data_IF_115878265576
#
_entry.id   IF_115878265576
#
_cell.length_a   1.000
_cell.length_b   1.000
_cell.length_c   1.000
_cell.angle_alpha   90.00
_cell.angle_beta   90.00
_cell.angle_gamma   90.00
#
_symmetry.space_group_name_H-M   'P 1'
#
loop_
_entity.id
_entity.type
_entity.pdbx_description
1 polymer ?
#
# COMPACT_ATOMS: atom_id res chain seq x y z
N UNK A 1 1.21 2.74 -10.04
CA UNK A 1 1.41 1.03 -10.22
C UNK A 1 1.17 1.20 -12.27
N UNK A 2 2.01 0.51 -12.82
CA UNK A 2 2.00 -0.03 -13.67
C UNK A 2 1.02 -0.86 -14.25
N UNK A 3 0.46 -0.86 -15.74
CA UNK A 3 -0.84 -1.65 -15.80
C UNK A 3 -0.35 -2.92 -16.42
N UNK A 4 0.89 -2.81 -16.65
CA UNK A 4 1.92 -4.39 -17.32
C UNK A 4 1.30 -5.44 -16.40
N UNK A 5 0.49 -6.32 -16.73
CA UNK A 5 -0.01 -7.56 -16.98
C UNK A 5 1.30 -8.35 -16.40
N UNK A 6 2.24 -8.46 -16.48
CA UNK A 6 3.43 -9.77 -15.96
C UNK A 6 3.78 -9.27 -14.33
N UNK A 7 3.14 -7.79 -13.93
CA UNK A 7 4.02 -7.00 -12.24
C UNK A 7 3.01 -7.87 -11.22
N UNK A 8 3.38 -9.08 -10.92
CA UNK A 8 3.64 -9.58 -9.58
C UNK A 8 4.14 -9.49 -8.54
N UNK A 9 3.47 -9.90 -7.65
CA UNK A 9 4.01 -9.84 -6.13
C UNK A 9 5.41 -10.18 -6.14
N UNK A 10 6.34 -10.39 -5.31
CA UNK A 10 7.49 -10.81 -5.16
C UNK A 10 7.40 -11.86 -4.22
N UNK A 11 6.73 -12.04 -3.24
CA UNK A 11 6.71 -12.98 -1.84
C UNK A 11 5.41 -13.25 -2.33
N UNK A 12 5.14 -14.46 -1.96
CA UNK A 12 3.90 -14.93 -1.97
C UNK A 12 2.89 -14.51 -1.01
N UNK A 13 1.03 -14.22 -1.54
CA UNK A 13 0.22 -14.08 -0.69
C UNK A 13 0.00 -13.99 0.65
N UNK A 14 0.32 -15.60 1.17
CA UNK A 14 0.56 -15.96 2.07
C UNK A 14 1.37 -15.31 3.06
N UNK A 15 2.52 -14.67 2.37
CA UNK A 15 3.41 -13.62 3.42
C UNK A 15 3.05 -12.22 3.49
N UNK A 16 1.81 -12.02 2.83
CA UNK A 16 1.58 -10.28 3.19
C UNK A 16 0.23 -10.06 3.83
N UNK A 17 0.15 -9.23 5.04
CA UNK A 17 -0.71 -8.65 5.17
C UNK A 17 -0.68 -7.21 5.87
N UNK A 18 -2.09 -6.53 6.03
CA UNK A 18 -2.26 -5.34 6.63
C UNK A 18 -2.90 -5.34 7.78
N UNK A 19 -2.66 -6.18 8.29
CA UNK A 19 -3.38 -6.71 10.11
C UNK A 19 -2.18 -7.62 10.53
N UNK A 20 -1.42 -7.18 11.38
CA UNK A 20 -0.15 -7.98 12.11
C UNK A 20 -0.35 -8.97 12.75
N UNK A 21 -1.81 -9.24 13.32
CA UNK A 21 -1.79 -10.20 14.01
C UNK A 21 -2.87 -11.54 13.09
N UNK A 22 -2.93 -11.23 11.44
CA UNK A 22 -3.40 -12.07 10.83
C UNK A 22 -2.78 -12.24 9.49
N UNK A 23 -1.32 -12.76 9.95
CA UNK A 23 -0.82 -12.80 8.64
C UNK A 23 -0.93 -13.67 6.91
N UNK A 24 -2.15 -14.51 7.16
CA UNK A 24 -3.02 -14.83 6.14
C UNK A 24 -4.33 -13.71 5.88
N UNK A 25 -4.03 -12.69 6.04
CA UNK A 25 -5.41 -11.92 5.57
C UNK A 25 -5.23 -11.57 4.28
N UNK A 26 -4.63 -11.42 3.36
CA UNK A 26 -4.62 -11.20 1.69
C UNK A 26 -4.88 -12.44 1.67
N UNK A 27 -4.87 -13.26 1.83
CA UNK A 27 -4.55 -15.38 0.89
C UNK A 27 -5.70 -15.18 1.45
N UNK A 28 -6.80 -14.89 2.52
CA UNK A 28 -8.60 -15.64 2.87
C UNK A 28 -8.94 -14.23 1.85
N UNK A 29 -8.76 -13.14 2.06
CA UNK A 29 -9.16 -11.77 0.84
C UNK A 29 -9.36 -13.03 -0.52
N UNK A 30 -8.07 -12.93 -1.03
CA UNK A 30 -7.99 -13.45 -2.40
C UNK A 30 -8.63 -14.65 -2.87
N UNK A 31 -8.77 -16.01 -1.97
CA UNK A 31 -9.41 -16.33 -1.58
C UNK A 31 -11.47 -16.52 -1.97
N UNK A 32 -11.37 -16.07 -1.26
CA UNK A 32 -13.07 -15.24 -1.36
C UNK A 32 -13.66 -14.71 -2.30
N UNK A 33 -12.61 -13.70 -3.06
CA UNK A 33 -12.77 -13.17 -4.36
C UNK A 33 -12.51 -13.87 -5.79
N UNK A 34 -12.24 -14.69 -5.56
CA UNK A 34 -12.01 -15.77 -6.66
C UNK A 34 -11.37 -15.82 -7.39
N UNK A 35 -10.00 -14.50 -7.13
CA UNK A 35 -9.01 -14.05 -8.22
C UNK A 35 -8.21 -15.38 -8.71
N UNK A 36 -8.36 -15.97 -7.75
CA UNK A 36 -6.93 -17.45 -7.53
C UNK A 36 -7.39 -18.47 -9.35
N UNK A 37 -8.65 -18.40 -9.11
CA UNK A 37 -9.42 -18.92 -10.43
C UNK A 37 -9.29 -18.37 -11.94
N UNK A 38 -9.31 -17.07 -11.41
CA UNK A 38 -9.50 -15.81 -12.78
C UNK A 38 -7.99 -16.07 -13.20
N UNK A 39 -7.23 -16.12 -12.81
CA UNK A 39 -5.49 -15.83 -12.90
C UNK A 39 -5.08 -17.01 -12.93
N UNK A 40 -4.82 -18.59 -13.38
CA UNK A 40 -4.14 -19.60 -13.29
C UNK A 40 -2.62 -19.75 -12.78
N UNK A 41 -2.27 -18.81 -13.78
CA UNK A 41 -0.39 -18.43 -13.77
C UNK A 41 -0.41 -17.74 -12.58
N UNK A 42 -1.05 -17.11 -11.47
CA UNK A 42 -0.95 -17.32 -10.10
C UNK A 42 -0.48 -18.19 -9.75
N UNK A 43 -0.46 -19.43 -9.95
CA UNK A 43 -0.09 -20.14 -8.40
C UNK A 43 1.21 -20.76 -8.99
N UNK A 44 2.40 -21.04 -8.22
CA UNK A 44 3.59 -21.49 -8.73
C UNK A 44 3.07 -23.14 -8.08
N UNK A 45 4.89 -23.79 -8.84
CA UNK A 45 4.48 -25.53 -8.67
C UNK A 45 4.00 -25.98 -7.15
N UNK A 46 4.46 -25.57 -6.24
CA UNK A 46 4.50 -25.47 -4.83
C UNK A 46 3.02 -25.19 -4.15
N UNK A 47 2.31 -24.33 -5.12
CA UNK A 47 1.16 -24.31 -4.46
C UNK A 47 1.24 -22.84 -3.98
N UNK A 48 2.70 -21.84 -4.26
CA UNK A 48 2.12 -20.66 -3.55
C UNK A 48 1.44 -19.37 -4.60
N UNK A 49 0.78 -18.63 -4.10
CA UNK A 49 -0.06 -18.01 -5.41
C UNK A 49 0.71 -16.54 -5.33
N UNK A 50 1.17 -15.46 -6.27
CA UNK A 50 1.70 -14.67 -6.81
C UNK A 50 0.65 -13.83 -7.58
N UNK A 51 -0.24 -13.55 -6.82
CA UNK A 51 -1.28 -12.52 -8.12
C UNK A 51 -0.41 -11.04 -8.42
N UNK A 52 -0.84 -10.38 -9.52
CA UNK A 52 -0.55 -9.62 -9.96
C UNK A 52 -0.75 -8.52 -9.00
N UNK A 53 0.13 -7.75 -9.26
CA UNK A 53 0.69 -6.51 -8.07
C UNK A 53 -0.60 -5.26 -7.80
N UNK A 54 -1.48 -4.70 -8.51
CA UNK A 54 -2.67 -4.56 -9.14
C UNK A 54 -3.61 -5.40 -8.09
N UNK A 55 -3.79 -6.56 -7.94
CA UNK A 55 -4.53 -7.25 -7.07
C UNK A 55 -4.67 -6.61 -5.65
N UNK A 56 -3.06 -6.92 -5.04
CA UNK A 56 -2.78 -6.29 -3.95
C UNK A 56 -2.95 -4.98 -3.38
N UNK A 57 -3.33 -3.67 -4.74
CA UNK A 57 -3.44 -2.87 -4.90
C UNK A 57 -4.99 -2.41 -4.54
N UNK A 58 -5.81 -3.29 -4.88
CA UNK A 58 -6.94 -3.37 -4.59
C UNK A 58 -7.45 -3.53 -3.07
N UNK A 59 -7.05 -4.71 -2.87
CA UNK A 59 -7.02 -5.46 -1.29
C UNK A 59 -6.61 -4.14 -0.08
N UNK A 60 -5.23 -3.46 -0.31
CA UNK A 60 -5.64 -2.62 -0.09
C UNK A 60 -6.47 -1.01 0.35
N UNK A 61 -6.86 -0.85 -0.78
CA UNK A 61 -7.66 0.53 -1.11
C UNK A 61 -9.04 -0.32 -0.45
N UNK A 62 -9.65 -1.47 -0.29
CA UNK A 62 -10.58 -2.21 0.00
C UNK A 62 -10.90 -1.89 1.33
N UNK A 63 -9.76 -2.50 1.71
CA UNK A 63 -9.34 -2.50 3.97
C UNK A 63 -9.50 -0.73 4.18
N UNK A 64 -8.67 0.21 3.15
CA UNK A 64 -8.51 1.83 3.72
C UNK A 64 -10.58 2.19 3.83
N UNK A 65 -11.12 1.81 2.46
CA UNK A 65 -11.97 2.11 2.09
C UNK A 65 -13.44 2.81 3.46
N UNK A 66 -13.48 1.80 4.39
CA UNK A 66 -14.27 1.93 5.41
C UNK A 66 -13.55 3.26 6.21
N UNK A 67 -12.10 3.89 6.50
CA UNK A 67 -11.93 4.64 6.96
C UNK A 67 -12.00 5.73 6.20
N UNK A 68 -11.56 5.90 5.01
CA UNK A 68 -12.20 7.06 4.29
C UNK A 68 -13.53 7.67 4.43
N UNK A 69 -14.43 6.48 3.96
CA UNK A 69 -15.87 6.85 4.06
C UNK A 69 -16.89 7.63 5.50
N UNK A 70 -15.65 6.93 6.43
CA UNK A 70 -15.76 7.54 8.15
C UNK A 70 -15.43 8.85 8.72
N UNK A 71 -14.31 8.93 7.51
CA UNK A 71 -13.50 10.55 7.42
C UNK A 71 -11.85 10.48 8.72
N UNK A 72 -11.97 9.02 9.90
CA UNK A 72 -11.15 8.69 9.97
C UNK A 72 -9.76 8.77 9.63
N UNK A 73 -9.49 8.34 8.22
CA UNK A 73 -8.34 9.03 7.20
C UNK A 73 -9.01 9.82 6.01
N UNK A 74 -7.99 10.64 6.19
CA UNK A 74 -7.92 11.49 4.59
C UNK A 74 -6.89 11.57 3.99
N UNK A 75 -7.27 10.69 2.87
CA UNK A 75 -6.76 10.39 1.57
C UNK A 75 -5.85 11.79 0.86
N UNK A 76 -5.14 12.15 0.65
CA UNK A 76 -4.78 13.96 -0.06
C UNK A 76 -3.88 13.58 -1.73
N UNK A 77 -3.84 13.28 -2.96
CA UNK A 77 -3.14 12.77 -3.39
C UNK A 77 -2.30 14.27 -4.07
N UNK A 78 -1.32 14.55 -3.13
CA UNK A 78 -0.29 15.57 -2.86
C UNK A 78 0.74 14.97 -3.09
N UNK A 79 1.97 16.04 -3.18
CA UNK A 79 3.33 15.99 -2.75
C UNK A 79 4.06 16.40 -1.84
N UNK A 80 4.36 15.95 -0.59
CA UNK A 80 5.05 16.42 0.30
C UNK A 80 6.74 16.84 -0.64
N UNK A 81 6.52 18.14 -0.02
CA UNK A 81 7.89 18.64 -0.30
C UNK A 81 8.87 18.56 0.77
N UNK A 82 8.17 18.94 1.60
CA UNK A 82 8.89 19.29 3.00
C UNK A 82 8.04 19.15 4.25
N UNK A 83 8.92 18.77 5.26
CA UNK A 83 8.07 18.62 7.09
C UNK A 83 9.39 19.87 7.69
N UNK A 84 8.50 20.26 8.84
CA UNK A 84 9.06 21.31 9.90
C UNK A 84 8.34 21.13 11.26
N UNK A 85 9.37 20.84 12.25
CA UNK A 85 8.79 20.96 13.46
C UNK A 85 8.34 22.19 13.59
N UNK A 86 7.43 22.54 14.26
CA UNK A 86 6.47 24.30 14.93
C UNK A 86 6.85 23.97 16.25
N UNK A 87 7.16 25.48 16.36
CA UNK A 87 7.61 26.16 17.81
C UNK A 87 6.75 25.51 18.89
N UNK A 88 5.28 25.11 18.69
CA UNK A 88 4.29 24.56 19.71
C UNK A 88 4.94 22.88 20.31
N UNK A 89 5.73 22.46 19.57
CA UNK A 89 6.12 20.81 19.78
C UNK A 89 5.63 20.00 18.52
N UNK A 90 4.75 20.65 17.90
CA UNK A 90 4.12 19.65 16.56
C UNK A 90 5.28 19.67 15.65
N UNK A 91 4.42 19.28 14.33
CA UNK A 91 4.60 19.37 13.15
C UNK A 91 3.83 19.91 11.74
N UNK A 92 4.72 20.58 10.86
CA UNK A 92 4.23 21.39 9.88
C UNK A 92 4.51 20.32 7.98
N UNK A 93 3.63 19.88 7.90
CA UNK A 93 4.07 19.30 6.41
C UNK A 93 3.75 20.45 5.37
N UNK A 94 4.41 20.26 4.69
CA UNK A 94 4.18 21.25 3.30
C UNK A 94 4.08 20.59 2.23
N UNK A 95 2.61 20.55 1.70
CA UNK A 95 2.55 20.64 0.21
C UNK A 95 2.55 21.17 -1.06
N UNK A 96 1.97 20.60 -1.90
CA UNK A 96 1.87 21.50 -3.36
C UNK A 96 0.76 22.65 -2.98
N UNK A 97 -0.66 21.68 -2.53
CA UNK A 97 -1.40 22.91 -2.33
C UNK A 97 -1.29 23.67 -0.96
N UNK A 98 -1.75 22.84 0.14
CA UNK A 98 -1.42 23.48 1.69
C UNK A 98 -0.41 23.53 2.45
N UNK A 99 -0.13 24.16 3.73
CA UNK A 99 0.57 23.13 4.97
C UNK A 99 -0.63 22.39 5.89
N UNK A 100 -0.06 21.47 6.06
CA UNK A 100 -1.16 20.62 7.45
C UNK A 100 -0.15 20.34 8.54
N UNK A 101 -1.05 20.71 9.56
CA UNK A 101 -0.47 20.78 11.17
C UNK A 101 -0.93 19.19 11.27
N UNK A 102 0.13 18.65 12.47
CA UNK A 102 0.66 17.21 12.62
C UNK A 102 1.23 17.00 13.66
N UNK A 103 0.59 16.58 14.90
CA UNK A 103 1.40 16.09 16.66
C UNK A 103 2.25 14.63 15.58
N UNK A 104 1.67 13.81 15.26
CA UNK A 104 3.00 12.32 14.87
C UNK A 104 3.34 13.22 13.13
N UNK A 105 4.45 12.57 12.60
CA UNK A 105 4.68 12.23 10.99
C UNK A 105 4.96 10.56 11.02
N UNK A 106 5.00 10.12 10.12
CA UNK A 106 5.22 8.88 9.96
C UNK A 106 5.75 9.17 8.42
N UNK A 107 6.94 8.43 8.10
CA UNK A 107 7.91 9.16 6.74
C UNK A 107 7.15 7.16 5.80
N UNK A 108 6.61 6.94 5.81
CA UNK A 108 6.24 5.34 4.56
C UNK A 108 6.67 5.81 3.10
N UNK A 109 7.94 6.61 3.07
CA UNK A 109 8.19 6.42 1.36
C UNK A 109 9.09 4.95 1.18
N UNK A 110 8.93 4.79 0.21
CA UNK A 110 9.35 3.36 -0.15
C UNK A 110 10.75 4.17 -0.89
N UNK A 111 11.55 3.00 -0.83
CA UNK A 111 12.85 3.45 -1.11
C UNK A 111 13.00 4.46 -3.14
N UNK A 112 14.23 5.06 -2.68
CA UNK A 112 14.14 5.87 -4.71
C UNK A 112 13.80 5.12 -5.48
N UNK A 113 13.94 5.11 -6.27
CA UNK A 113 14.30 4.25 -7.50
C UNK A 113 15.50 4.23 -7.99
N UNK A 114 15.92 2.98 -8.24
CA UNK A 114 17.21 2.45 -8.32
C UNK A 114 18.49 3.34 -9.19
N UNK A 115 19.28 4.34 -8.87
CA UNK A 115 19.63 4.75 -9.55
C UNK A 115 20.98 4.26 -10.20
N UNK A 116 21.21 4.38 -11.41
CA UNK A 116 22.94 3.78 -11.52
C UNK A 116 23.78 4.00 -10.86
N UNK A 117 24.86 3.00 -10.81
CA UNK A 117 26.30 3.34 -10.11
C UNK A 117 26.96 4.59 -10.53
N UNK A 118 27.19 5.32 -10.21
CA UNK A 118 28.37 6.40 -10.49
C UNK A 118 29.94 5.66 -11.62
#
# INVERSE_FOLDING_TARGET
>A
SSEEPSHRVNVPAARMSLVPDEPEHFLRWLAHDGEVGRDPDSVWRNGDVFPRRRIFGRYVAEQLAPFVETGAVRHLRDDVRKVRRSSDGGWTVFTSDQPISADVVVLAMTHPSPDVPA
#
